data_IF_152856123502
#
_entry.id   IF_152856123502
#
_cell.length_a   1.000
_cell.length_b   1.000
_cell.length_c   1.000
_cell.angle_alpha   90.00
_cell.angle_beta   90.00
_cell.angle_gamma   90.00
#
_symmetry.space_group_name_H-M   'P 1'
#
loop_
_entity.id
_entity.type
_entity.pdbx_description
1 polymer ?
#
# COMPACT_ATOMS: atom_id res chain seq x y z
N UNK A 1 46.62 -59.44 17.09
CA UNK A 1 45.61 -59.16 17.34
C UNK A 1 45.27 -57.69 17.96
N UNK A 2 44.76 -56.80 17.05
CA UNK A 2 43.27 -56.17 17.39
C UNK A 2 42.48 -55.74 18.43
N UNK A 3 42.01 -54.94 18.84
CA UNK A 3 41.29 -53.45 17.47
C UNK A 3 41.95 -52.36 18.34
N UNK A 4 41.63 -51.41 17.18
CA UNK A 4 41.32 -49.78 17.14
C UNK A 4 39.80 -49.44 17.50
N UNK A 5 39.54 -48.74 17.98
CA UNK A 5 38.30 -47.87 18.35
C UNK A 5 38.76 -46.73 18.34
N UNK A 6 39.27 -45.87 17.34
CA UNK A 6 39.08 -44.32 17.62
C UNK A 6 38.08 -43.96 16.73
N UNK A 7 37.14 -43.29 18.13
CA UNK A 7 36.15 -42.51 17.73
C UNK A 7 36.59 -41.70 16.84
N UNK A 8 35.94 -41.62 15.34
CA UNK A 8 36.13 -40.38 14.37
C UNK A 8 35.23 -39.20 14.98
N UNK A 9 36.08 -38.36 15.32
CA UNK A 9 35.93 -36.88 15.28
C UNK A 9 35.80 -36.49 13.72
N UNK A 10 34.32 -36.33 13.54
CA UNK A 10 34.20 -36.02 11.86
C UNK A 10 35.18 -34.40 11.71
N UNK A 11 36.07 -33.95 11.27
CA UNK A 11 36.31 -33.30 10.84
C UNK A 11 35.55 -32.50 9.90
N UNK A 12 34.87 -31.18 10.19
CA UNK A 12 33.80 -30.59 9.13
C UNK A 12 34.81 -30.03 8.52
N UNK A 13 34.61 -30.82 6.97
CA UNK A 13 35.27 -29.68 6.29
C UNK A 13 34.47 -28.17 6.07
N UNK A 14 34.80 -27.19 5.93
CA UNK A 14 34.14 -25.99 5.76
C UNK A 14 34.08 -25.74 4.30
N UNK A 15 32.48 -26.09 3.93
CA UNK A 15 31.60 -26.06 3.16
C UNK A 15 31.44 -24.11 2.41
N UNK A 16 31.36 -23.59 1.89
CA UNK A 16 31.19 -22.50 1.31
C UNK A 16 30.00 -21.32 2.13
N UNK A 17 29.21 -22.67 3.21
CA UNK A 17 27.99 -21.71 3.55
C UNK A 17 28.37 -22.39 5.21
N UNK A 18 28.63 -21.75 6.00
CA UNK A 18 28.22 -22.17 7.06
C UNK A 18 27.18 -21.44 8.36
N UNK A 19 25.99 -22.23 8.42
CA UNK A 19 24.93 -21.94 9.23
C UNK A 19 25.15 -21.63 10.40
N UNK A 20 25.61 -20.56 10.96
CA UNK A 20 25.56 -20.11 12.46
C UNK A 20 24.45 -20.22 13.67
N UNK A 21 24.18 -20.80 14.76
CA UNK A 21 22.91 -21.07 15.76
C UNK A 21 23.31 -18.99 15.86
N UNK A 22 21.73 -19.20 16.08
CA UNK A 22 21.65 -17.89 16.15
C UNK A 22 21.95 -17.23 17.73
N UNK A 23 23.16 -17.26 18.15
CA UNK A 23 23.23 -16.06 19.47
C UNK A 23 23.16 -15.16 19.11
N UNK A 24 22.39 -14.01 20.14
CA UNK A 24 22.08 -12.41 20.05
C UNK A 24 23.19 -11.48 19.82
N UNK A 25 24.26 -11.57 18.45
CA UNK A 25 24.99 -11.06 18.01
C UNK A 25 24.42 -10.19 16.90
N UNK A 26 24.62 -8.29 17.89
CA UNK A 26 23.89 -7.21 17.15
C UNK A 26 23.25 -7.75 15.83
N UNK A 27 22.32 -7.60 15.67
CA UNK A 27 21.31 -7.92 14.27
C UNK A 27 22.43 -6.47 13.37
N UNK A 28 23.07 -6.71 12.16
CA UNK A 28 24.08 -5.82 11.40
C UNK A 28 23.03 -4.64 10.72
N UNK A 29 23.88 -3.63 11.16
CA UNK A 29 23.18 -2.24 11.04
C UNK A 29 22.61 -2.05 9.44
N UNK A 30 23.46 -2.74 8.27
CA UNK A 30 22.67 -2.75 7.33
C UNK A 30 21.15 -3.05 7.10
N UNK A 31 20.79 -4.22 7.88
CA UNK A 31 19.85 -5.09 8.18
C UNK A 31 18.92 -3.65 8.74
N UNK A 32 18.98 -3.48 9.69
CA UNK A 32 18.41 -2.46 10.72
C UNK A 32 17.77 -1.27 9.60
N UNK A 33 18.59 -0.66 8.82
CA UNK A 33 18.55 0.38 7.91
C UNK A 33 17.24 -0.33 6.70
N UNK A 34 17.46 -1.41 6.68
CA UNK A 34 16.28 -1.87 5.06
C UNK A 34 15.10 -1.89 6.19
N UNK A 35 14.87 -2.23 7.19
CA UNK A 35 13.88 -2.45 8.27
C UNK A 35 13.28 -1.11 7.82
N UNK A 36 13.88 -0.10 8.41
CA UNK A 36 13.63 1.31 8.45
C UNK A 36 13.24 2.05 7.16
N UNK A 37 13.21 1.28 5.55
CA UNK A 37 12.77 1.70 4.53
C UNK A 37 11.19 1.95 4.55
N UNK A 38 10.79 3.03 4.21
CA UNK A 38 9.21 3.21 4.04
C UNK A 38 9.03 2.62 3.27
N UNK A 39 7.71 1.68 3.87
CA UNK A 39 7.33 0.03 2.85
C UNK A 39 6.51 0.95 1.62
N UNK A 40 6.38 0.58 0.07
CA UNK A 40 5.61 0.45 -0.31
C UNK A 40 4.33 0.28 -0.26
N UNK A 41 4.01 1.43 0.43
CA UNK A 41 2.19 1.33 0.69
C UNK A 41 1.17 1.51 -1.03
N UNK A 42 0.86 0.71 -1.53
CA UNK A 42 -0.25 1.12 -2.74
C UNK A 42 -0.47 2.37 -2.82
N UNK A 43 -0.18 3.03 -4.15
CA UNK A 43 -0.76 4.73 -3.98
C UNK A 43 -2.40 5.03 -3.48
N UNK A 44 -2.52 4.01 -4.48
CA UNK A 44 -4.14 3.26 -4.14
C UNK A 44 -4.53 2.63 -3.29
N UNK A 45 -5.36 2.77 -1.89
CA UNK A 45 -5.40 2.15 -0.99
C UNK A 45 -6.96 1.95 -1.50
N UNK A 46 -7.81 0.85 -2.11
CA UNK A 46 -9.32 0.53 -2.38
C UNK A 46 -9.81 0.43 -1.70
N UNK A 47 -10.43 1.59 -0.84
CA UNK A 47 -11.57 1.90 -0.09
C UNK A 47 -12.55 1.40 -0.54
N UNK A 48 -13.13 1.07 0.41
CA UNK A 48 -14.76 0.34 0.10
C UNK A 48 -15.47 0.72 -0.86
N UNK A 49 -16.02 0.68 -2.34
CA UNK A 49 -16.30 1.38 -3.03
C UNK A 49 -17.86 2.09 -2.80
N UNK A 50 -18.07 3.23 -2.58
CA UNK A 50 -18.90 4.53 -2.36
C UNK A 50 -20.00 3.57 -3.18
N UNK A 51 -20.76 2.65 -3.09
CA UNK A 51 -21.85 2.40 -3.76
C UNK A 51 -23.10 3.19 -3.27
N UNK A 52 -23.69 3.48 -4.38
CA UNK A 52 -24.90 4.18 -4.21
C UNK A 52 -26.12 2.90 -4.49
N UNK A 53 -26.65 2.56 -3.29
CA UNK A 53 -27.42 1.93 -3.30
C UNK A 53 -29.32 2.58 -3.61
N UNK A 54 -30.13 2.12 -4.18
CA UNK A 54 -31.32 2.69 -4.09
C UNK A 54 -32.40 1.26 -3.06
N UNK A 55 -31.31 0.77 -2.50
CA UNK A 55 -32.28 -0.41 -1.60
C UNK A 55 -32.52 0.48 -0.39
N UNK A 56 -31.72 1.76 -0.01
CA UNK A 56 -32.25 2.21 1.01
C UNK A 56 -33.20 3.50 0.55
N UNK A 57 -33.49 4.00 -0.65
CA UNK A 57 -34.67 4.57 -1.22
C UNK A 57 -36.10 3.61 -1.11
N UNK A 58 -36.14 2.67 -2.01
CA UNK A 58 -37.03 2.26 -2.15
C UNK A 58 -37.32 0.93 -1.35
N UNK A 59 -36.69 0.81 -0.03
CA UNK A 59 -37.20 0.02 1.22
C UNK A 59 -37.71 0.83 2.01
N UNK A 60 -37.87 1.83 1.99
CA UNK A 60 -38.63 2.96 2.62
C UNK A 60 -40.31 3.30 2.10
N UNK A 61 -40.23 2.92 0.26
CA UNK A 61 -41.70 2.94 0.14
C UNK A 61 -42.18 1.27 0.28
N UNK A 62 -41.33 0.63 0.26
CA UNK A 62 -42.19 -1.12 0.53
C UNK A 62 -42.70 -0.92 2.57
N UNK A 63 -41.80 0.06 3.42
CA UNK A 63 -42.14 -0.12 4.71
C UNK A 63 -43.53 0.70 4.91
N UNK A 64 -44.28 1.61 4.05
CA UNK A 64 -45.01 2.18 3.93
C UNK A 64 -46.21 1.97 3.21
N UNK A 65 -46.12 0.41 3.10
CA UNK A 65 -47.38 -0.36 2.10
C UNK A 65 -48.11 -1.16 3.11
N UNK A 66 -47.94 -1.49 4.33
CA UNK A 66 -48.86 -2.57 5.17
C UNK A 66 -49.62 -1.85 5.90
N UNK A 67 -50.69 -0.94 5.37
CA UNK A 67 -52.21 -0.74 5.96
C UNK A 67 -53.00 -1.01 4.61
N UNK A 68 -53.65 -1.64 5.09
CA UNK A 68 -55.15 -2.40 4.94
C UNK A 68 -55.70 -1.47 4.05
N UNK A 69 -55.76 -0.70 2.26
CA UNK A 69 -56.77 -0.52 1.41
C UNK A 69 -57.11 -0.17 0.49
N UNK A 70 -57.42 -0.86 -0.55
CA UNK A 70 -57.81 -0.41 -1.60
C UNK A 70 -56.45 -0.34 -3.28
N UNK A 71 -56.96 -1.09 -3.75
CA UNK A 71 -56.84 -0.77 -5.39
C UNK A 71 -57.00 0.10 -6.10
N UNK A 72 -57.06 1.58 -5.40
CA UNK A 72 -57.17 2.88 -6.29
C UNK A 72 -55.30 3.16 -6.38
N UNK A 73 -54.40 3.28 -7.91
CA UNK A 73 -53.36 4.03 -7.41
C UNK A 73 -52.37 3.87 -7.22
N UNK A 74 -51.66 3.42 -7.48
CA UNK A 74 -49.91 3.49 -7.11
C UNK A 74 -49.94 4.95 -7.63
N UNK A 75 -50.11 6.37 -6.94
CA UNK A 75 -50.07 7.48 -7.57
C UNK A 75 -48.37 7.22 -7.16
N UNK A 76 -47.69 7.82 -8.28
CA UNK A 76 -46.36 7.95 -8.44
C UNK A 76 -46.40 9.33 -7.52
N UNK A 77 -45.69 9.24 -6.06
CA UNK A 77 -45.24 10.34 -5.58
C UNK A 77 -44.25 11.24 -5.92
N UNK A 78 -44.85 12.75 -6.64
CA UNK A 78 -43.54 13.48 -7.01
C UNK A 78 -42.56 13.86 -6.03
N UNK A 79 -42.83 13.63 -4.89
CA UNK A 79 -42.10 14.45 -3.71
C UNK A 79 -40.70 13.11 -3.50
N UNK A 80 -40.88 12.08 -3.94
CA UNK A 80 -40.04 10.76 -3.81
C UNK A 80 -39.51 11.10 -4.98
N UNK A 81 -39.30 11.55 -6.43
CA UNK A 81 -38.78 12.02 -7.09
C UNK A 81 -37.64 12.99 -7.00
N UNK A 82 -38.12 14.01 -6.26
CA UNK A 82 -37.31 15.23 -5.44
C UNK A 82 -36.66 14.88 -4.58
N UNK A 83 -36.54 14.30 -3.95
CA UNK A 83 -35.73 13.17 -2.91
C UNK A 83 -34.59 12.47 -3.47
N UNK A 84 -34.85 11.56 -4.63
CA UNK A 84 -34.05 10.88 -5.11
C UNK A 84 -33.22 11.74 -5.73
N UNK A 85 -33.72 12.59 -6.77
CA UNK A 85 -32.97 13.87 -7.22
C UNK A 85 -32.10 14.79 -6.17
N UNK A 86 -32.31 14.68 -5.45
CA UNK A 86 -31.35 15.56 -4.15
C UNK A 86 -30.46 14.44 -3.38
N UNK A 87 -30.55 13.40 -2.95
CA UNK A 87 -29.99 12.47 -2.80
C UNK A 87 -28.47 12.26 -4.20
N UNK A 88 -29.20 12.23 -4.95
CA UNK A 88 -28.35 12.10 -6.15
C UNK A 88 -27.45 13.06 -6.45
N UNK A 89 -27.77 14.33 -6.17
CA UNK A 89 -27.17 15.62 -6.41
C UNK A 89 -26.04 15.74 -5.36
N UNK A 90 -26.38 15.39 -4.08
CA UNK A 90 -25.76 15.38 -2.73
C UNK A 90 -24.20 14.44 -2.67
N UNK A 91 -24.69 13.05 -3.81
CA UNK A 91 -24.23 11.72 -3.90
C UNK A 91 -22.89 12.34 -5.03
N UNK A 92 -22.94 13.02 -6.00
CA UNK A 92 -22.48 13.63 -7.12
C UNK A 92 -21.48 14.65 -6.55
N UNK A 93 -21.99 15.46 -5.68
CA UNK A 93 -20.99 16.66 -5.05
C UNK A 93 -20.16 15.92 -4.07
N UNK A 94 -20.71 14.72 -3.51
CA UNK A 94 -19.24 14.26 -2.71
C UNK A 94 -18.36 13.35 -3.28
N UNK A 95 -18.95 12.46 -4.48
CA UNK A 95 -17.98 12.05 -5.46
C UNK A 95 -17.02 12.77 -5.76
N UNK A 96 -17.24 14.32 -6.44
CA UNK A 96 -16.35 15.26 -6.77
C UNK A 96 -15.42 15.91 -5.78
N UNK A 97 -15.99 15.86 -4.67
CA UNK A 97 -14.97 16.28 -3.46
C UNK A 97 -14.13 15.26 -3.18
N UNK A 98 -14.48 13.92 -3.27
CA UNK A 98 -13.63 12.78 -3.00
C UNK A 98 -12.39 12.71 -4.06
N UNK A 99 -13.02 12.92 -5.51
CA UNK A 99 -11.84 12.90 -6.59
C UNK A 99 -11.11 13.91 -6.73
N UNK A 100 -11.29 15.20 -6.19
CA UNK A 100 -10.35 16.09 -5.33
C UNK A 100 -9.64 15.93 -4.87
N UNK A 101 -9.73 15.54 -3.38
CA UNK A 101 -9.02 15.16 -2.73
C UNK A 101 -7.78 13.99 -2.78
N UNK A 102 -8.27 12.97 -3.49
CA UNK A 102 -7.34 12.00 -4.02
C UNK A 102 -6.77 12.72 -4.94
N UNK A 103 -7.05 13.46 -6.09
CA UNK A 103 -6.18 14.22 -7.03
C UNK A 103 -5.14 15.15 -6.17
N UNK A 104 -5.65 15.70 -5.24
CA UNK A 104 -4.30 16.49 -4.88
C UNK A 104 -3.37 15.77 -3.84
N UNK A 105 -3.74 14.72 -3.03
CA UNK A 105 -2.99 13.43 -2.53
C UNK A 105 -2.24 12.80 -3.48
N UNK A 106 -2.49 12.14 -4.69
CA UNK A 106 -1.41 12.00 -5.59
C UNK A 106 -0.49 13.01 -6.38
N UNK A 107 -0.87 14.47 -6.58
CA UNK A 107 -0.02 14.89 -6.69
C UNK A 107 1.05 15.67 -5.76
N UNK A 108 0.61 15.69 -4.24
CA UNK A 108 1.11 15.36 -2.91
C UNK A 108 2.66 14.26 -3.26
N UNK A 109 2.33 13.15 -2.77
CA UNK A 109 3.07 11.89 -3.22
C UNK A 109 3.88 11.95 -4.48
N UNK A 110 3.23 12.41 -5.98
CA UNK A 110 4.53 12.40 -7.22
C UNK A 110 5.23 13.73 -6.74
N UNK A 111 5.34 14.69 -6.35
CA UNK A 111 6.21 15.49 -6.16
C UNK A 111 7.11 15.16 -5.53
N UNK A 112 6.80 14.21 -3.85
CA UNK A 112 7.64 13.57 -2.93
C UNK A 112 9.03 12.30 -3.69
N UNK A 113 8.22 11.65 -4.66
CA UNK A 113 8.62 10.92 -5.17
C UNK A 113 9.70 11.54 -6.63
N UNK A 114 9.80 12.72 -7.38
CA UNK A 114 10.31 13.23 -8.37
C UNK A 114 11.56 13.89 -7.09
N UNK A 115 11.33 14.91 -5.98
CA UNK A 115 12.25 15.03 -5.41
C UNK A 115 13.22 13.91 -4.66
N UNK A 116 12.48 13.15 -4.63
CA UNK A 116 13.07 11.59 -4.14
C UNK A 116 14.31 10.95 -5.18
N UNK A 117 13.79 10.92 -6.65
CA UNK A 117 14.24 10.63 -7.18
C UNK A 117 15.70 11.26 -8.20
N UNK A 118 15.44 12.67 -7.83
CA UNK A 118 16.24 13.24 -8.06
C UNK A 118 17.38 13.75 -7.36
N UNK A 119 16.94 13.81 -6.17
CA UNK A 119 17.98 13.37 -4.70
C UNK A 119 18.62 11.69 -5.51
N UNK A 120 18.84 11.07 -5.53
CA UNK A 120 19.17 9.81 -5.87
C UNK A 120 19.97 10.28 -6.81
N UNK A 121 19.55 10.31 -8.28
CA UNK A 121 20.35 10.57 -9.07
C UNK A 121 21.78 11.20 -8.91
N UNK A 122 21.69 12.54 -8.52
CA UNK A 122 22.77 13.47 -7.58
C UNK A 122 23.90 12.68 -6.74
N UNK A 123 23.19 11.72 -5.92
CA UNK A 123 23.71 10.93 -4.92
C UNK A 123 24.48 9.90 -6.00
N UNK A 124 24.12 9.06 -6.76
CA UNK A 124 24.42 8.32 -8.11
C UNK A 124 25.52 9.14 -8.38
N UNK A 125 25.19 10.15 -8.99
CA UNK A 125 26.67 11.05 -9.36
C UNK A 125 27.94 11.33 -8.61
N UNK A 126 27.25 11.75 -7.97
CA UNK A 126 28.60 11.86 -6.64
C UNK A 126 29.39 10.72 -6.56
N UNK A 127 28.39 9.68 -6.25
CA UNK A 127 29.65 8.45 -6.22
C UNK A 127 30.03 8.01 -6.84
N UNK A 128 29.91 8.05 -8.49
CA UNK A 128 30.32 7.65 -9.56
C UNK A 128 32.23 8.27 -9.69
N UNK A 129 31.58 9.90 -9.30
CA UNK A 129 32.53 10.80 -9.44
C UNK A 129 33.89 10.76 -8.52
N UNK A 130 33.69 10.46 -7.32
CA UNK A 130 34.10 10.04 -6.03
C UNK A 130 35.27 8.47 -6.01
N UNK A 131 34.48 7.74 -7.37
CA UNK A 131 34.74 6.12 -7.07
C UNK A 131 35.70 6.65 -8.62
N UNK A 132 35.28 7.28 -9.15
CA UNK A 132 36.76 7.55 -10.63
C UNK A 132 37.79 8.80 -10.12
N UNK A 133 37.76 9.96 -9.14
CA UNK A 133 38.66 10.65 -8.55
C UNK A 133 39.86 9.56 -8.04
N UNK A 134 39.08 8.91 -6.59
CA UNK A 134 39.60 7.50 -5.93
C UNK A 134 40.90 6.24 -7.07
N UNK A 135 40.10 5.72 -8.14
CA UNK A 135 40.33 5.20 -9.33
C UNK A 135 41.41 6.06 -10.09
N UNK A 136 41.54 7.09 -10.14
CA UNK A 136 42.19 7.52 -10.84
C UNK A 136 43.71 7.86 -9.89
N UNK A 137 43.74 8.07 -9.00
CA UNK A 137 44.68 8.32 -7.73
C UNK A 137 45.37 7.04 -7.26
N UNK A 138 44.46 5.71 -7.17
CA UNK A 138 45.62 4.24 -7.47
C UNK A 138 46.11 3.86 -8.55
N UNK A 139 45.85 4.71 -9.79
CA UNK A 139 46.44 4.48 -10.75
C UNK A 139 47.84 5.30 -11.20
N UNK A 140 47.87 6.28 -10.41
CA UNK A 140 49.41 7.34 -10.72
C UNK A 140 50.55 6.93 -9.36
#
# INVERSE_FOLDING_TARGET
>A
MAHSSMEQREELTPGIITVVDQSDEEEDEALVALRNLPKFEPLVVPEAASHFSLSSVFGALAASSDTRHDASERAFNPNVMVDILVQMNAHNRKCALDIQDYQRSLGIKMKALDEFTTGAVQELGSIHQQAKTHADHLLS
#
